data_IF_219020075598
#
_entry.id   IF_219020075598
#
_cell.length_a   1.000
_cell.length_b   1.000
_cell.length_c   1.000
_cell.angle_alpha   90.00
_cell.angle_beta   90.00
_cell.angle_gamma   90.00
#
_symmetry.space_group_name_H-M   'P 1'
#
loop_
_entity.id
_entity.type
_entity.pdbx_description
1 polymer ?
#
# COMPACT_ATOMS: atom_id res chain seq x y z
N UNK A 1 10.55 -15.60 -6.42
CA UNK A 1 10.79 -14.70 -7.63
C UNK A 1 9.83 -13.51 -7.59
N UNK A 2 8.51 -13.55 -7.52
CA UNK A 2 7.44 -12.08 -7.78
C UNK A 2 7.79 -11.14 -6.93
N UNK A 3 8.51 -11.22 -5.84
CA UNK A 3 8.27 -9.79 -5.06
C UNK A 3 8.94 -8.46 -5.92
N UNK A 4 10.07 -8.64 -6.67
CA UNK A 4 10.59 -7.69 -7.61
C UNK A 4 10.00 -7.36 -8.41
N UNK A 5 9.21 -7.54 -8.68
CA UNK A 5 8.02 -6.98 -9.99
C UNK A 5 6.90 -6.13 -9.00
N UNK A 6 6.85 -6.91 -7.80
CA UNK A 6 5.77 -5.84 -6.89
C UNK A 6 6.68 -4.81 -6.71
N UNK A 7 7.78 -4.74 -6.32
CA UNK A 7 8.29 -3.80 -5.46
C UNK A 7 8.67 -2.15 -6.61
N UNK A 8 9.22 -3.48 -8.13
CA UNK A 8 9.29 -2.21 -9.05
C UNK A 8 7.89 -1.57 -9.71
N UNK A 9 6.96 -2.40 -8.99
CA UNK A 9 5.45 -1.63 -9.44
C UNK A 9 4.88 -0.68 -8.53
N UNK A 10 5.47 -1.18 -7.24
CA UNK A 10 5.15 0.16 -5.97
C UNK A 10 5.97 1.26 -6.42
N UNK A 11 7.00 1.15 -7.03
CA UNK A 11 8.01 2.38 -6.78
C UNK A 11 7.32 3.33 -8.67
N UNK A 12 7.41 2.60 -9.01
CA UNK A 12 6.29 3.54 -10.67
C UNK A 12 5.32 3.99 -10.31
N UNK A 13 4.31 3.14 -9.44
CA UNK A 13 3.52 4.21 -9.29
C UNK A 13 3.30 5.18 -8.17
N UNK A 14 4.13 4.95 -6.98
CA UNK A 14 4.43 6.30 -6.07
C UNK A 14 5.19 6.86 -6.83
N UNK A 15 6.07 7.25 -7.48
CA UNK A 15 6.18 8.26 -8.56
C UNK A 15 4.98 8.71 -10.00
N UNK A 16 3.90 8.49 -10.19
CA UNK A 16 2.85 8.53 -11.10
C UNK A 16 2.45 9.07 -10.08
N UNK A 17 2.10 8.54 -8.99
CA UNK A 17 0.85 9.52 -8.23
C UNK A 17 1.52 10.82 -7.37
N UNK A 18 2.63 11.00 -7.15
CA UNK A 18 3.58 11.86 -6.48
C UNK A 18 3.74 13.15 -8.11
N UNK A 19 3.69 12.72 -9.40
CA UNK A 19 3.38 13.70 -10.66
C UNK A 19 1.75 14.40 -10.69
N UNK A 20 0.59 13.43 -10.00
CA UNK A 20 -0.64 13.68 -10.56
C UNK A 20 -1.22 14.84 -9.93
N UNK A 21 -2.02 15.43 -10.88
CA UNK A 21 -2.12 16.83 -10.65
C UNK A 21 -3.56 17.07 -9.18
N UNK A 22 -4.25 16.38 -8.80
CA UNK A 22 -5.01 15.44 -8.08
C UNK A 22 -4.23 15.06 -6.93
N UNK A 23 -3.45 15.24 -6.58
CA UNK A 23 -2.30 14.02 -5.78
C UNK A 23 -1.53 15.50 -5.44
N UNK A 24 -0.84 16.50 -6.27
CA UNK A 24 0.56 17.36 -6.35
C UNK A 24 -0.02 18.06 -5.21
N UNK A 25 0.92 17.82 -3.63
CA UNK A 25 0.82 18.63 -2.44
C UNK A 25 0.25 18.14 -1.80
N UNK A 26 -0.63 17.11 -1.42
CA UNK A 26 -1.26 16.31 -0.75
C UNK A 26 -0.26 14.75 -0.43
N UNK A 27 -0.64 14.33 0.76
CA UNK A 27 -0.20 13.14 1.45
C UNK A 27 -0.71 12.35 0.30
N UNK A 28 0.31 10.96 0.46
CA UNK A 28 -0.18 9.84 -0.21
C UNK A 28 -0.29 8.56 0.53
N UNK A 29 -1.03 7.48 0.12
CA UNK A 29 -1.20 6.46 1.16
C UNK A 29 -1.61 5.54 0.19
N UNK A 30 -1.23 3.92 -0.20
CA UNK A 30 -1.72 3.34 -0.84
C UNK A 30 -0.97 1.61 -0.38
N UNK A 31 -2.00 1.07 -0.69
CA UNK A 31 -1.31 -0.99 -0.78
C UNK A 31 -0.19 -1.61 -2.36
N UNK A 32 0.77 -1.10 -3.07
CA UNK A 32 0.88 -1.89 -3.98
C UNK A 32 -0.04 -3.31 -3.55
N UNK A 33 0.63 -3.67 -2.72
CA UNK A 33 0.53 -5.20 -2.64
C UNK A 33 -0.80 -5.36 -3.29
N UNK A 34 -1.80 -4.79 -2.82
CA UNK A 34 -3.88 -5.19 -3.06
C UNK A 34 -3.69 -4.84 -4.77
N UNK A 35 -3.16 -3.51 -5.11
CA UNK A 35 -3.09 -3.19 -6.72
C UNK A 35 -2.77 -4.40 -7.46
N UNK A 36 -1.27 -4.80 -7.00
CA UNK A 36 -0.63 -5.58 -8.03
C UNK A 36 -1.58 -7.32 -7.79
N UNK A 37 -2.23 -7.56 -6.21
CA UNK A 37 -3.15 -8.78 -6.60
C UNK A 37 -4.75 -8.78 -7.09
N UNK A 38 -5.16 -7.61 -7.55
CA UNK A 38 -6.46 -7.24 -8.09
C UNK A 38 -5.52 -7.27 -9.56
N UNK A 39 -5.04 -6.39 -9.75
CA UNK A 39 -4.62 -6.69 -11.33
C UNK A 39 -3.78 -7.97 -11.75
N UNK A 40 -3.22 -8.83 -10.75
CA UNK A 40 -3.29 -10.06 -11.58
C UNK A 40 -4.34 -10.97 -11.09
N UNK A 41 -5.25 -10.70 -10.33
CA UNK A 41 -6.85 -11.13 -10.63
C UNK A 41 -7.37 -10.60 -12.29
N UNK A 42 -7.13 -9.38 -12.25
CA UNK A 42 -7.74 -9.63 -13.68
C UNK A 42 -6.48 -10.03 -14.84
N UNK A 43 -5.44 -9.82 -14.50
CA UNK A 43 -4.43 -10.86 -15.80
C UNK A 43 -4.92 -12.33 -15.76
N UNK A 44 -5.52 -13.14 -14.76
CA UNK A 44 -6.12 -14.34 -15.13
C UNK A 44 -7.30 -14.49 -16.16
N UNK A 45 -7.87 -13.08 -16.34
CA UNK A 45 -8.95 -13.61 -17.44
C UNK A 45 -8.65 -12.46 -18.65
N UNK A 46 -7.38 -12.21 -18.43
CA UNK A 46 -6.98 -11.35 -19.83
C UNK A 46 -6.37 -12.00 -20.95
N UNK A 47 -6.16 -12.09 -22.20
CA UNK A 47 -5.96 -12.34 -22.98
C UNK A 47 -5.13 -11.54 -23.80
N UNK A 48 -4.46 -11.89 -25.12
CA UNK A 48 -3.94 -11.13 -26.16
C UNK A 48 -2.65 -10.09 -25.62
N UNK A 49 -2.66 -8.87 -26.16
CA UNK A 49 -2.00 -7.84 -25.71
C UNK A 49 -2.51 -7.11 -24.42
N UNK A 50 -3.59 -7.72 -24.09
CA UNK A 50 -4.27 -6.90 -22.92
C UNK A 50 -3.67 -7.71 -21.61
N UNK A 51 -3.01 -9.28 -21.87
CA UNK A 51 -2.65 -9.65 -20.72
C UNK A 51 -1.13 -9.46 -21.21
N UNK A 52 -0.23 -8.86 -21.94
CA UNK A 52 1.08 -8.69 -22.03
C UNK A 52 1.69 -7.71 -21.73
N UNK A 53 0.58 -6.50 -21.56
CA UNK A 53 0.75 -5.44 -20.89
C UNK A 53 0.22 -5.32 -19.19
N UNK A 54 -0.38 -6.04 -19.01
CA UNK A 54 -0.59 -6.62 -17.23
C UNK A 54 0.99 -6.89 -16.59
N UNK A 55 1.01 -7.99 -17.82
CA UNK A 55 2.48 -8.39 -17.29
C UNK A 55 3.65 -7.90 -17.23
N UNK A 56 3.88 -6.83 -18.32
CA UNK A 56 4.81 -5.84 -18.57
C UNK A 56 4.36 -4.67 -17.34
N UNK A 57 3.28 -4.38 -17.10
CA UNK A 57 3.10 -3.45 -16.19
C UNK A 57 3.84 -4.09 -14.31
N UNK A 58 3.34 -5.26 -14.00
CA UNK A 58 3.41 -6.11 -12.73
C UNK A 58 5.12 -6.61 -12.92
N UNK A 59 5.66 -6.98 -13.68
CA UNK A 59 6.62 -7.17 -14.12
C UNK A 59 6.67 -8.90 -13.83
N UNK A 60 5.53 -9.69 -14.51
CA UNK A 60 5.40 -10.81 -13.97
C UNK A 60 5.64 -11.83 -15.35
N UNK A 61 6.09 -13.37 -15.49
CA UNK A 61 6.16 -14.05 -16.44
C UNK A 61 4.92 -14.47 -16.86
N UNK A 62 3.98 -14.53 -16.26
CA UNK A 62 2.42 -15.34 -16.28
C UNK A 62 1.75 -14.94 -15.36
N UNK A 63 0.20 -15.41 -15.58
CA UNK A 63 -0.81 -14.84 -14.70
C UNK A 63 -1.13 -16.35 -13.66
N UNK A 64 -0.16 -17.57 -13.75
CA UNK A 64 -0.31 -18.31 -12.72
C UNK A 64 1.07 -17.97 -11.75
N UNK A 65 2.00 -17.33 -12.28
CA UNK A 65 2.83 -16.83 -11.70
C UNK A 65 2.27 -15.63 -10.30
N UNK A 66 1.51 -14.78 -10.79
CA UNK A 66 0.51 -13.77 -10.14
C UNK A 66 -0.41 -14.23 -8.87
N UNK A 67 -1.22 -15.87 -9.59
CA UNK A 67 -1.92 -16.48 -9.03
C UNK A 67 -1.04 -17.56 -7.60
N UNK A 68 -0.37 -17.52 -8.10
CA UNK A 68 0.66 -18.86 -7.38
C UNK A 68 1.69 -17.97 -6.34
N UNK A 69 1.55 -16.33 -6.40
CA UNK A 69 2.46 -15.15 -5.38
C UNK A 69 1.28 -15.32 -4.47
N UNK A 70 0.34 -14.88 -5.05
CA UNK A 70 -1.17 -14.57 -3.89
C UNK A 70 -1.89 -15.55 -2.89
N UNK A 71 -1.22 -16.90 -3.50
CA UNK A 71 -1.96 -18.33 -2.95
C UNK A 71 -0.38 -18.73 -1.87
N UNK A 72 0.22 -17.74 -2.18
CA UNK A 72 1.85 -18.15 -1.72
C UNK A 72 1.27 -16.60 -0.09
N UNK A 73 0.50 -15.75 -0.07
CA UNK A 73 0.77 -15.03 0.92
C UNK A 73 0.48 -15.69 2.43
N UNK A 74 1.31 -14.70 3.42
CA UNK A 74 1.34 -15.21 4.60
C UNK A 74 -0.07 -14.12 5.17
N UNK A 75 -1.32 -15.24 5.69
CA UNK A 75 -2.47 -14.26 6.04
C UNK A 75 -2.60 -14.91 7.60
N UNK A 76 -2.42 -13.83 8.71
CA UNK A 76 -2.54 -14.27 9.76
C UNK A 76 -4.06 -13.38 10.93
N UNK A 77 -5.20 -13.83 10.36
CA UNK A 77 -6.51 -13.33 11.17
C UNK A 77 -6.76 -13.69 13.05
N UNK A 78 -5.29 -14.31 13.37
CA UNK A 78 -5.76 -14.80 14.90
C UNK A 78 -4.69 -14.31 15.95
N UNK A 79 -3.64 -13.42 15.18
CA UNK A 79 -3.50 -12.51 15.79
C UNK A 79 -1.76 -13.12 17.02
N UNK A 80 -1.31 -13.99 16.45
CA UNK A 80 -0.15 -15.25 16.81
C UNK A 80 1.32 -14.14 16.97
N UNK A 81 0.88 -12.94 17.89
CA UNK A 81 1.89 -12.12 18.91
C UNK A 81 2.23 -11.17 17.43
N UNK A 82 2.02 -11.50 16.13
CA UNK A 82 2.54 -10.31 15.43
C UNK A 82 1.69 -9.32 14.65
N UNK A 83 1.74 -8.70 13.58
CA UNK A 83 0.94 -8.03 12.84
C UNK A 83 -0.59 -8.91 12.43
N UNK A 84 -1.29 -8.09 12.66
CA UNK A 84 -2.75 -8.91 12.13
C UNK A 84 -2.79 -8.43 10.65
N UNK A 85 -3.08 -9.53 10.05
CA UNK A 85 -3.09 -8.57 8.20
C UNK A 85 -3.88 -9.70 7.38
N UNK A 86 -4.79 -8.92 6.66
CA UNK A 86 -6.06 -9.81 5.88
C UNK A 86 -6.09 -9.11 4.71
N UNK A 87 -6.63 -10.27 3.55
CA UNK A 87 -6.85 -9.90 2.28
C UNK A 87 -8.23 -10.36 2.20
N UNK A 88 -8.97 -9.66 1.81
CA UNK A 88 -10.35 -10.21 0.93
C UNK A 88 -10.40 -9.80 -0.35
N UNK A 89 -11.13 -10.36 -0.88
CA UNK A 89 -11.35 -10.01 -2.23
C UNK A 89 -12.88 -10.64 -3.02
N UNK A 90 -13.16 -9.43 -3.76
CA UNK A 90 -14.50 -9.65 -4.26
C UNK A 90 -14.90 -9.73 -5.89
N UNK A 91 -15.78 -10.30 -6.68
CA UNK A 91 -16.11 -10.50 -8.05
C UNK A 91 -17.78 -10.19 -7.78
N UNK A 92 -17.75 -9.40 -8.10
CA UNK A 92 -19.39 -8.53 -8.49
C UNK A 92 -19.52 -8.83 -10.09
N UNK A 93 -20.71 -9.82 -10.50
CA UNK A 93 -20.98 -9.66 -12.28
C UNK A 93 -22.61 -9.06 -12.27
N UNK A 94 -22.31 -9.40 -13.63
CA UNK A 94 -23.75 -8.78 -13.96
C UNK A 94 -24.28 -10.11 -14.26
N UNK A 95 -25.77 -10.49 -13.75
CA UNK A 95 -26.28 -11.31 -13.13
C UNK A 95 -27.10 -11.96 -15.05
N UNK A 96 -27.10 -13.32 -15.11
CA UNK A 96 -27.21 -13.98 -16.14
C UNK A 96 -25.76 -13.39 -17.23
N UNK A 97 -24.55 -13.17 -16.74
CA UNK A 97 -23.41 -13.10 -17.64
C UNK A 97 -22.46 -13.60 -16.84
N UNK A 98 -22.52 -15.01 -17.10
CA UNK A 98 -21.35 -15.87 -16.80
C UNK A 98 -20.38 -16.27 -16.54
N UNK A 99 -19.23 -16.14 -16.04
CA UNK A 99 -17.31 -16.34 -15.23
C UNK A 99 -17.15 -17.45 -16.29
N UNK A 100 -16.05 -17.63 -17.35
CA UNK A 100 -15.47 -18.33 -17.49
C UNK A 100 -14.98 -19.53 -16.23
N UNK A 101 -15.04 -21.02 -16.44
CA UNK A 101 -14.75 -21.92 -15.26
C UNK A 101 -13.52 -21.81 -15.04
N UNK A 102 -12.50 -21.35 -15.79
CA UNK A 102 -11.25 -21.05 -15.61
C UNK A 102 -10.93 -19.59 -14.65
N UNK A 103 -11.38 -18.83 -15.03
CA UNK A 103 -11.19 -17.68 -14.05
C UNK A 103 -12.17 -17.86 -13.00
N UNK A 104 -13.16 -18.61 -12.78
CA UNK A 104 -13.98 -18.67 -11.64
C UNK A 104 -13.03 -19.75 -10.57
N UNK A 105 -12.21 -20.53 -11.04
CA UNK A 105 -11.68 -21.64 -10.92
C UNK A 105 -10.23 -21.04 -10.01
N UNK A 106 -10.44 -19.69 -10.69
CA UNK A 106 -8.47 -19.34 -10.43
C UNK A 106 -9.05 -18.15 -9.03
N UNK A 107 -10.09 -17.34 -8.99
CA UNK A 107 -11.04 -16.59 -8.15
C UNK A 107 -11.10 -17.40 -6.92
N UNK A 108 -11.34 -18.51 -6.80
CA UNK A 108 -11.64 -19.29 -6.00
C UNK A 108 -10.70 -19.70 -4.89
N UNK A 109 -9.96 -20.76 -5.72
CA UNK A 109 -8.65 -21.44 -5.44
C UNK A 109 -7.56 -20.46 -4.69
N UNK A 110 -7.50 -19.72 -5.83
CA UNK A 110 -5.97 -18.59 -5.18
C UNK A 110 -6.34 -17.46 -4.48
N UNK A 111 -7.60 -16.87 -5.03
CA UNK A 111 -7.97 -15.76 -4.67
C UNK A 111 -8.84 -15.67 -3.02
N UNK A 112 -9.54 -16.86 -3.04
CA UNK A 112 -10.65 -16.83 -2.19
C UNK A 112 -11.71 -15.76 -2.32
N UNK A 113 -11.59 -15.23 -3.10
CA UNK A 113 -12.72 -14.42 -3.72
C UNK A 113 -13.93 -14.83 -3.77
N UNK A 114 -14.94 -14.00 -2.80
CA UNK A 114 -16.20 -13.94 -2.88
C UNK A 114 -16.91 -13.38 -4.00
N UNK A 115 -17.95 -14.35 -4.72
CA UNK A 115 -18.57 -14.11 -6.00
C UNK A 115 -19.97 -13.89 -6.03
N UNK A 116 -20.40 -12.98 -6.66
CA UNK A 116 -21.73 -12.89 -6.95
C UNK A 116 -22.25 -12.26 -7.92
N UNK A 117 -23.45 -12.81 -8.15
CA UNK A 117 -24.27 -12.07 -9.19
C UNK A 117 -25.13 -11.30 -8.91
N UNK A 118 -25.23 -9.81 -9.60
CA UNK A 118 -25.92 -8.79 -9.57
C UNK A 118 -26.55 -8.47 -10.69
N UNK A 119 -27.55 -7.85 -10.86
CA UNK A 119 -28.12 -7.11 -11.83
C UNK A 119 -28.21 -5.23 -11.75
N UNK A 120 -27.02 -5.06 -12.70
CA UNK A 120 -26.81 -3.74 -12.92
C UNK A 120 -27.76 -2.66 -13.84
N UNK A 121 -28.29 -3.76 -14.33
CA UNK A 121 -29.41 -2.33 -15.21
C UNK A 121 -30.63 -1.78 -14.22
N UNK A 122 -30.61 -2.48 -13.20
CA UNK A 122 -32.04 -2.15 -12.25
C UNK A 122 -31.40 -1.09 -10.84
N UNK A 123 -31.81 0.21 -10.85
CA UNK A 123 -31.16 1.27 -9.89
C UNK A 123 -31.00 1.18 -7.85
N UNK A 124 -32.55 0.44 -8.31
CA UNK A 124 -32.51 -0.06 -6.70
C UNK A 124 -31.68 -1.23 -6.51
N UNK A 125 -31.12 -2.11 -7.11
CA UNK A 125 -30.01 -3.37 -7.11
C UNK A 125 -28.90 -2.88 -6.90
N UNK A 126 -28.58 -1.74 -8.28
CA UNK A 126 -26.74 -0.93 -7.95
C UNK A 126 -26.75 -0.56 -7.05
N UNK A 127 -27.51 0.03 -6.05
CA UNK A 127 -27.39 1.28 -5.19
C UNK A 127 -27.33 0.09 -3.98
N UNK A 128 -27.86 -0.90 -3.72
CA UNK A 128 -28.13 -1.39 -2.43
C UNK A 128 -26.59 -2.31 -2.81
N UNK A 129 -26.45 -3.13 -3.85
CA UNK A 129 -24.96 -3.73 -4.58
C UNK A 129 -23.93 -2.84 -3.65
N UNK A 130 -23.63 -1.57 -3.90
CA UNK A 130 -22.75 -0.24 -3.78
C UNK A 130 -22.84 -0.09 -2.35
N UNK A 131 -23.70 0.04 -1.52
CA UNK A 131 -23.88 0.09 0.25
C UNK A 131 -23.36 -1.59 0.50
N UNK A 132 -23.53 -2.45 0.09
CA UNK A 132 -23.45 -4.15 0.34
C UNK A 132 -21.62 -4.23 0.26
N UNK A 133 -21.18 -3.75 -1.01
CA UNK A 133 -19.60 -3.59 -1.13
C UNK A 133 -19.08 -2.57 0.15
N UNK A 134 -19.73 -1.54 0.26
CA UNK A 134 -18.99 -0.49 1.13
C UNK A 134 -19.33 -1.62 2.96
N UNK A 135 -20.25 -1.69 2.86
CA UNK A 135 -20.37 -2.42 4.42
C UNK A 135 -19.65 -3.63 4.20
N UNK A 136 -18.85 -4.44 3.47
CA UNK A 136 -18.29 -5.94 3.34
C UNK A 136 -17.19 -5.20 3.47
N UNK A 137 -16.08 -4.04 2.87
CA UNK A 137 -15.15 -3.26 2.82
C UNK A 137 -15.17 -2.92 4.36
N UNK A 138 -15.85 -2.32 4.75
CA UNK A 138 -16.02 -1.89 6.23
C UNK A 138 -15.55 -2.76 7.08
N UNK A 139 -15.69 -4.15 7.08
CA UNK A 139 -16.11 -5.48 8.36
C UNK A 139 -14.67 -5.64 7.90
N UNK A 140 -14.27 -6.11 6.80
CA UNK A 140 -12.80 -6.66 6.63
C UNK A 140 -11.67 -5.52 7.02
N UNK A 141 -12.08 -4.49 6.63
CA UNK A 141 -11.12 -3.10 7.31
C UNK A 141 -11.29 -2.66 9.02
N UNK A 142 -12.01 -3.60 9.39
CA UNK A 142 -12.25 -3.24 10.78
C UNK A 142 -13.41 -1.72 10.98
N UNK A 143 -13.49 -1.13 9.80
CA UNK A 143 -14.57 -0.14 10.05
C UNK A 143 -13.19 1.30 9.75
N UNK A 144 -12.14 0.63 9.32
CA UNK A 144 -11.52 1.95 8.73
C UNK A 144 -11.83 2.57 7.31
N UNK A 145 -12.26 2.04 6.47
CA UNK A 145 -12.85 1.77 5.07
C UNK A 145 -14.47 1.63 4.75
N UNK A 146 -15.06 2.80 5.80
CA UNK A 146 -16.54 3.12 5.31
C UNK A 146 -16.89 3.17 4.03
N UNK A 147 -16.37 3.76 3.08
CA UNK A 147 -17.20 4.42 1.86
C UNK A 147 -15.72 3.49 0.72
N UNK A 148 -15.92 2.52 0.09
CA UNK A 148 -14.78 2.62 -0.94
C UNK A 148 -15.31 2.47 -2.54
N UNK A 149 -16.80 2.30 -2.43
CA UNK A 149 -17.43 2.89 -4.03
C UNK A 149 -17.63 4.16 -3.88
N UNK A 150 -17.65 5.27 -4.03
CA UNK A 150 -18.37 6.09 -3.93
C UNK A 150 -19.85 6.74 -4.82
N UNK A 151 -20.85 7.13 -4.50
CA UNK A 151 -22.31 7.58 -5.20
C UNK A 151 -21.87 7.46 -6.91
N UNK A 152 -23.16 6.67 -7.76
CA UNK A 152 -22.51 7.23 -9.13
C UNK A 152 -21.24 6.39 -9.30
N UNK A 153 -20.81 5.69 -8.54
CA UNK A 153 -19.78 4.42 -9.17
C UNK A 153 -19.86 3.31 -10.38
N UNK A 154 -21.22 2.44 -9.59
CA UNK A 154 -21.90 2.03 -10.54
C UNK A 154 -22.86 2.58 -12.09
N UNK A 155 -22.68 1.64 -12.77
CA UNK A 155 -23.78 2.04 -13.83
C UNK A 155 -24.68 1.15 -14.75
N UNK A 156 -25.97 0.90 -15.00
CA UNK A 156 -26.45 0.23 -16.37
C UNK A 156 -25.65 -0.41 -17.25
N UNK A 157 -24.24 0.29 -17.38
CA UNK A 157 -23.50 -0.44 -18.60
C UNK A 157 -22.29 -1.13 -17.48
N UNK A 158 -22.20 -0.93 -16.05
CA UNK A 158 -21.16 -2.12 -15.81
C UNK A 158 -21.50 -3.25 -15.76
N UNK A 159 -20.59 -4.73 -15.99
CA UNK A 159 -20.41 -5.96 -16.26
C UNK A 159 -19.65 -6.41 -15.39
N UNK A 160 -18.93 -5.93 -14.46
CA UNK A 160 -17.95 -6.56 -12.81
C UNK A 160 -17.85 -5.68 -12.39
N UNK A 161 -17.57 -5.76 -11.37
CA UNK A 161 -16.20 -5.03 -10.08
C UNK A 161 -15.74 -6.45 -9.69
N UNK A 162 -14.26 -6.10 -9.47
CA UNK A 162 -13.42 -6.18 -8.94
C UNK A 162 -12.83 -5.74 -7.93
N UNK A 163 -12.77 -6.01 -6.56
CA UNK A 163 -12.80 -5.55 -5.06
C UNK A 163 -11.76 -5.94 -4.32
N UNK A 164 -10.90 -5.13 -3.83
CA UNK A 164 -9.94 -5.87 -2.56
C UNK A 164 -10.17 -5.12 -1.39
N UNK A 165 -9.94 -5.57 -0.51
CA UNK A 165 -9.85 -4.65 0.98
C UNK A 165 -8.47 -5.51 1.45
N UNK A 166 -7.69 -4.64 1.68
CA UNK A 166 -6.08 -4.61 2.86
C UNK A 166 -6.38 -4.32 3.88
N UNK A 167 -5.89 -4.96 4.48
CA UNK A 167 -6.02 -4.72 6.45
C UNK A 167 -4.55 -5.08 6.98
N UNK A 168 -3.85 -4.01 7.92
CA UNK A 168 -2.75 -4.23 8.23
C UNK A 168 -3.05 -3.62 9.42
N UNK A 169 -2.38 -4.32 10.98
CA UNK A 169 -2.39 -3.52 11.75
C UNK A 169 -1.15 -4.42 12.65
N UNK A 170 0.08 -3.65 13.16
CA UNK A 170 1.20 -4.38 13.81
C UNK A 170 1.61 -3.15 14.71
N UNK A 171 1.83 -3.60 16.14
CA UNK A 171 2.67 -3.50 17.26
C UNK A 171 3.83 -3.08 16.98
N UNK A 172 4.47 -1.93 16.90
CA UNK A 172 6.07 -1.48 17.16
C UNK A 172 6.92 -2.93 18.04
N UNK A 173 8.00 -3.29 17.61
CA UNK A 173 8.88 -4.38 18.32
C UNK A 173 9.18 -3.52 19.35
N UNK A 174 9.77 -1.86 19.60
CA UNK A 174 10.17 -1.17 20.56
C UNK A 174 8.98 0.22 20.81
N UNK A 175 8.56 0.00 21.24
CA UNK A 175 7.43 1.31 21.29
C UNK A 175 8.30 2.79 21.61
N UNK A 176 7.41 3.36 21.21
CA UNK A 176 7.90 4.67 22.01
C UNK A 176 6.90 5.33 22.83
N UNK A 177 7.62 5.60 24.04
CA UNK A 177 6.59 6.29 24.84
C UNK A 177 6.32 7.49 24.62
N UNK A 178 4.24 7.25 25.16
CA UNK A 178 3.53 8.58 25.07
C UNK A 178 4.00 9.80 25.73
N UNK A 179 4.70 9.08 26.80
CA UNK A 179 4.96 10.52 27.59
C UNK A 179 6.12 11.04 27.49
N UNK A 180 6.63 11.05 26.20
CA UNK A 180 8.09 12.08 25.50
C UNK A 180 7.16 12.39 24.12
N UNK A 181 6.57 12.33 23.68
CA UNK A 181 5.37 12.86 22.57
C UNK A 181 5.73 14.23 23.05
N UNK A 182 6.08 15.28 21.75
CA UNK A 182 5.85 16.36 22.27
C UNK A 182 6.08 17.35 21.26
N UNK A 183 5.30 18.01 20.51
CA UNK A 183 4.52 18.84 19.82
C UNK A 183 6.36 19.64 19.03
N UNK A 184 6.28 19.60 17.76
CA UNK A 184 7.55 20.17 17.35
C UNK A 184 7.03 20.55 15.49
N UNK A 185 7.83 21.80 15.19
CA UNK A 185 7.82 22.32 13.66
C UNK A 185 7.74 21.16 12.58
N UNK A 186 7.21 21.11 11.27
CA UNK A 186 7.34 19.98 10.85
C UNK A 186 7.16 21.10 9.71
N UNK A 187 8.05 21.57 8.52
CA UNK A 187 8.06 21.94 7.39
C UNK A 187 7.74 21.51 6.19
N UNK A 188 6.93 22.57 5.66
CA UNK A 188 6.15 21.65 4.18
C UNK A 188 6.74 22.19 3.17
N UNK A 189 6.32 21.17 2.10
CA UNK A 189 6.82 21.84 0.45
C UNK A 189 5.91 23.20 -0.24
N UNK A 190 5.01 23.35 0.23
CA UNK A 190 4.02 24.47 -0.23
C UNK A 190 4.52 26.20 0.42
N UNK A 191 6.12 26.14 0.70
CA UNK A 191 6.48 27.23 1.54
C UNK A 191 5.03 28.02 2.65
N UNK A 192 4.22 27.72 2.94
CA UNK A 192 4.00 27.99 4.28
C UNK A 192 4.74 28.32 5.34
N UNK A 193 3.58 28.61 6.62
CA UNK A 193 4.43 28.25 7.87
C UNK A 193 4.46 27.23 8.31
N UNK A 194 5.79 26.79 9.18
CA UNK A 194 5.51 25.33 9.85
C UNK A 194 4.58 24.77 10.29
N UNK A 195 4.14 23.59 11.17
CA UNK A 195 3.34 23.31 11.64
C UNK A 195 3.89 22.09 12.66
N UNK A 196 3.18 22.40 13.95
CA UNK A 196 3.32 21.93 15.21
C UNK A 196 2.74 21.10 14.98
N UNK A 197 3.48 19.69 15.33
CA UNK A 197 2.57 18.22 15.40
C UNK A 197 3.63 17.42 16.52
N UNK A 198 2.46 16.33 17.35
CA UNK A 198 3.45 15.78 17.93
C UNK A 198 4.41 14.51 17.51
N UNK A 199 5.42 14.42 17.75
CA UNK A 199 6.69 13.62 17.38
C UNK A 199 7.33 12.67 18.77
N UNK A 200 7.15 11.82 18.23
CA UNK A 200 7.19 10.60 19.05
C UNK A 200 9.03 10.43 18.88
N UNK A 201 9.37 9.96 20.36
CA UNK A 201 10.88 9.93 20.10
C UNK A 201 11.59 8.58 21.16
N UNK A 202 12.51 8.74 21.09
CA UNK A 202 12.73 7.52 22.57
C UNK A 202 13.83 8.02 23.44
N UNK A 203 14.50 6.94 24.63
CA UNK A 203 14.65 7.89 25.33
C UNK A 203 16.18 7.61 25.48
N UNK A 204 16.66 9.00 24.92
CA UNK A 204 18.43 9.24 24.91
C UNK A 204 18.94 8.37 23.74
N UNK A 205 20.26 8.01 23.73
CA UNK A 205 21.01 7.14 22.62
C UNK A 205 20.66 5.76 22.74
N UNK A 206 19.74 5.13 21.23
CA UNK A 206 19.26 4.25 21.28
C UNK A 206 20.25 3.39 19.94
N UNK A 207 20.07 1.94 20.04
CA UNK A 207 20.47 1.14 18.76
C UNK A 207 19.60 0.61 17.67
N UNK A 208 19.41 1.61 16.75
CA UNK A 208 18.15 1.49 15.50
C UNK A 208 19.03 1.05 14.04
N UNK A 209 18.18 0.46 13.44
CA UNK A 209 18.61 0.40 12.27
C UNK A 209 17.91 1.64 11.55
N UNK A 210 19.27 2.48 11.28
CA UNK A 210 19.26 3.12 10.76
C UNK A 210 20.48 3.72 9.56
N UNK A 211 20.28 3.79 7.56
CA UNK A 211 21.53 4.07 7.10
C UNK A 211 21.58 5.52 6.53
N UNK A 212 22.83 5.92 6.19
CA UNK A 212 22.96 7.18 5.76
C UNK A 212 23.92 6.77 4.46
N UNK A 213 22.57 7.28 3.99
CA UNK A 213 22.91 7.24 1.88
C UNK A 213 23.20 8.34 1.50
N UNK A 214 23.50 8.54 -0.05
CA UNK A 214 24.07 10.11 -0.05
C UNK A 214 22.90 10.59 -0.67
N UNK A 215 22.42 11.70 0.15
CA UNK A 215 21.19 12.60 -0.39
C UNK A 215 20.16 12.29 0.57
N UNK A 216 20.06 11.06 1.27
CA UNK A 216 18.88 10.48 1.67
C UNK A 216 19.36 9.72 3.25
N UNK A 217 18.32 9.46 4.20
CA UNK A 217 18.30 8.35 5.62
C UNK A 217 17.33 7.50 5.48
N UNK A 218 17.27 5.95 6.05
CA UNK A 218 16.66 5.55 6.47
C UNK A 218 16.56 4.93 7.43
N UNK A 219 15.10 5.06 8.38
CA UNK A 219 14.98 4.54 9.52
C UNK A 219 14.17 3.14 8.97
N UNK A 220 14.94 2.01 9.61
CA UNK A 220 13.94 0.82 9.47
C UNK A 220 13.08 0.95 11.53
N UNK A 221 11.95 0.38 11.16
CA UNK A 221 11.22 0.11 12.48
C UNK A 221 10.55 -1.30 12.57
N UNK A 222 11.06 -2.10 13.17
CA UNK A 222 10.71 -3.49 13.03
C UNK A 222 9.29 -3.67 13.70
N UNK A 223 8.10 -4.44 13.35
CA UNK A 223 6.77 -4.83 13.89
C UNK A 223 7.42 -5.92 14.80
N UNK A 224 6.56 -6.40 16.02
CA UNK A 224 6.66 -7.17 16.82
C UNK A 224 6.77 -8.70 16.02
N UNK A 225 7.65 -9.79 15.95
CA UNK A 225 7.53 -10.85 15.40
C UNK A 225 6.10 -11.93 16.14
N UNK A 226 5.23 -12.50 15.27
CA UNK A 226 4.38 -13.85 16.12
C UNK A 226 5.18 -14.62 17.04
N UNK A 227 4.83 -15.90 17.69
CA UNK A 227 5.78 -16.65 18.08
C UNK A 227 6.04 -17.54 17.32
N UNK A 228 5.20 -18.38 16.10
CA UNK A 228 5.99 -18.74 15.27
C UNK A 228 6.09 -17.89 13.71
N UNK A 229 7.00 -16.95 13.94
CA UNK A 229 6.92 -16.02 13.34
C UNK A 229 7.79 -16.45 11.61
N UNK A 230 7.51 -17.02 10.37
CA UNK A 230 7.69 -17.42 9.10
C UNK A 230 7.75 -15.84 8.09
N UNK A 231 7.36 -14.86 8.75
CA UNK A 231 7.01 -13.80 8.17
C UNK A 231 7.47 -12.47 9.36
N UNK A 232 8.26 -11.90 8.87
CA UNK A 232 8.61 -10.28 9.68
C UNK A 232 8.19 -9.19 8.98
N UNK A 233 7.75 -8.19 9.60
CA UNK A 233 7.25 -6.88 8.78
C UNK A 233 8.32 -5.61 9.33
N UNK A 234 9.01 -4.56 8.81
CA UNK A 234 9.30 -3.34 9.09
C UNK A 234 8.55 -3.04 8.15
N UNK A 235 8.13 -1.35 8.76
CA UNK A 235 8.03 -0.06 8.20
C UNK A 235 9.37 0.61 8.29
N UNK A 236 10.03 1.37 6.81
CA UNK A 236 11.21 1.87 6.79
C UNK A 236 10.81 3.40 5.79
N UNK A 237 10.97 4.22 6.70
CA UNK A 237 11.09 5.38 6.39
C UNK A 237 12.34 6.25 5.88
N UNK A 238 12.00 6.68 4.50
CA UNK A 238 13.26 7.16 3.58
C UNK A 238 13.23 8.79 3.92
N UNK A 239 13.64 9.48 4.15
CA UNK A 239 14.14 10.67 4.57
C UNK A 239 15.28 11.52 3.84
N UNK A 240 14.99 12.61 2.53
CA UNK A 240 16.24 13.11 2.43
C UNK A 240 16.78 13.66 3.26
N UNK A 241 17.95 14.72 2.33
CA UNK A 241 18.93 15.31 3.35
C UNK A 241 18.30 17.05 3.20
N UNK A 242 17.71 17.29 2.06
CA UNK A 242 17.25 18.62 1.69
C UNK A 242 15.76 18.53 1.93
N UNK A 243 14.99 19.71 2.42
CA UNK A 243 13.33 19.36 3.04
C UNK A 243 12.69 19.11 1.57
N UNK A 244 13.20 19.80 0.68
CA UNK A 244 12.26 19.55 -0.92
C UNK A 244 12.51 18.20 -1.78
N UNK A 245 13.96 17.54 -0.83
CA UNK A 245 14.28 16.49 -2.21
C UNK A 245 13.63 15.42 -2.13
N UNK A 246 12.54 15.25 -1.77
CA UNK A 246 11.66 14.20 -1.77
C UNK A 246 11.49 13.51 -3.22
N UNK A 247 10.83 14.48 -3.52
CA UNK A 247 10.27 14.13 -5.35
C UNK A 247 11.85 13.52 -6.34
N UNK A 248 12.90 14.21 -5.76
CA UNK A 248 13.70 13.76 -6.25
C UNK A 248 14.44 12.17 -5.57
N UNK A 249 14.46 11.86 -4.87
CA UNK A 249 14.94 11.01 -3.95
C UNK A 249 13.49 9.62 -4.27
N UNK A 250 12.34 9.86 -4.84
CA UNK A 250 11.42 8.81 -5.01
C UNK A 250 11.31 8.55 -6.71
N UNK A 251 11.52 9.79 -7.60
CA UNK A 251 12.19 9.41 -9.04
C UNK A 251 13.40 8.68 -8.59
N UNK A 252 14.30 8.86 -8.50
CA UNK A 252 15.74 7.84 -8.30
C UNK A 252 15.83 6.72 -8.06
N UNK A 253 14.85 6.72 -7.14
CA UNK A 253 14.60 5.17 -6.42
C UNK A 253 14.00 4.39 -7.28
N UNK A 254 12.94 5.08 -8.14
CA UNK A 254 12.01 3.98 -9.52
C UNK A 254 13.06 3.91 -10.54
N UNK A 255 13.92 4.96 -10.89
CA UNK A 255 14.50 5.13 -12.10
C UNK A 255 16.44 4.05 -11.48
N UNK A 256 16.89 3.65 -10.86
CA UNK A 256 17.66 2.69 -10.59
C UNK A 256 17.22 1.65 -10.67
N UNK A 257 16.30 1.24 -10.70
CA UNK A 257 15.92 -0.32 -10.80
C UNK A 257 16.18 -1.40 -10.19
N UNK A 258 16.46 -1.14 -9.09
CA UNK A 258 17.46 -1.74 -7.60
C UNK A 258 16.36 -2.21 -6.62
N UNK A 259 16.31 -3.05 -5.71
CA UNK A 259 15.57 -3.49 -5.27
C UNK A 259 15.53 -2.48 -3.96
N UNK A 260 14.40 -1.28 -3.27
CA UNK A 260 13.98 -1.21 -2.17
C UNK A 260 15.01 -1.01 -0.94
N UNK A 261 14.54 -2.61 -1.26
CA UNK A 261 15.27 -3.52 0.34
C UNK A 261 17.01 -3.42 -0.03
N UNK A 262 17.68 -2.76 -0.76
CA UNK A 262 18.92 -2.61 -1.01
C UNK A 262 19.09 -1.67 0.00
N UNK A 263 18.58 -0.21 0.53
CA UNK A 263 18.76 1.23 1.15
C UNK A 263 18.38 0.54 2.70
N UNK A 264 17.81 -0.64 2.90
CA UNK A 264 17.25 -0.45 3.88
C UNK A 264 18.32 -1.43 5.13
N UNK A 265 18.41 -0.43 6.11
CA UNK A 265 19.51 -0.69 7.34
C UNK A 265 19.47 -2.44 7.85
N UNK A 266 20.89 -3.27 7.54
CA UNK A 266 20.47 -4.56 8.21
C UNK A 266 21.11 -4.77 9.23
N UNK A 267 21.55 -3.55 9.77
CA UNK A 267 22.26 -3.61 11.21
C UNK A 267 22.10 -2.26 11.97
N UNK A 268 21.95 -2.44 13.27
CA UNK A 268 21.81 -1.60 14.19
C UNK A 268 23.02 -0.46 14.33
N UNK A 269 22.77 0.96 14.07
CA UNK A 269 23.81 2.08 14.34
C UNK A 269 23.19 2.65 15.50
N UNK A 270 23.96 3.20 16.35
CA UNK A 270 23.73 4.26 17.51
C UNK A 270 23.21 5.30 16.97
N UNK A 271 22.02 6.04 17.75
CA UNK A 271 21.46 6.99 17.25
C UNK A 271 20.69 7.43 18.58
N UNK A 272 21.28 9.25 18.57
CA UNK A 272 21.49 9.77 19.61
C UNK A 272 20.27 10.65 19.95
N UNK A 273 19.71 10.65 18.69
CA UNK A 273 18.10 11.92 18.33
C UNK A 273 17.33 11.13 17.73
N UNK A 274 15.82 10.78 17.92
CA UNK A 274 14.82 9.92 16.87
C UNK A 274 13.74 11.38 16.89
N UNK A 275 13.54 11.82 16.06
CA UNK A 275 12.00 11.88 16.10
C UNK A 275 11.08 11.84 14.59
N UNK A 276 10.01 11.49 15.12
CA UNK A 276 9.26 10.61 13.75
C UNK A 276 7.71 11.31 13.96
N UNK A 277 7.09 12.49 13.17
CA UNK A 277 5.76 12.57 14.02
C UNK A 277 5.07 10.92 13.31
N UNK A 278 4.07 11.85 14.35
CA UNK A 278 2.55 10.57 14.40
C UNK A 278 1.49 11.74 13.18
N UNK A 279 1.02 10.20 12.60
CA UNK A 279 0.43 10.69 11.40
C UNK A 279 -0.62 9.53 10.81
N UNK A 280 -1.96 10.04 10.41
CA UNK A 280 -3.05 9.62 10.40
C UNK A 280 -3.32 9.71 8.67
N UNK A 281 -2.93 8.60 7.54
CA UNK A 281 -3.47 8.97 6.63
C UNK A 281 -5.00 7.87 5.82
N UNK A 282 -5.40 9.11 5.62
CA UNK A 282 -6.57 8.16 4.45
C UNK A 282 -6.58 8.98 2.85
N UNK A 283 -6.44 8.02 2.12
CA UNK A 283 -6.19 8.04 0.65
C UNK A 283 -7.06 7.44 0.12
N UNK A 284 -7.64 7.97 -0.86
CA UNK A 284 -8.58 7.27 -2.17
C UNK A 284 -8.78 7.68 -3.60
N UNK A 285 -7.82 6.95 -4.41
CA UNK A 285 -8.23 7.24 -5.72
C UNK A 285 -8.30 6.14 -6.84
N UNK A 286 -8.87 7.31 -8.18
CA UNK A 286 -9.17 6.71 -9.56
C UNK A 286 -7.95 5.78 -9.97
N UNK A 287 -7.60 5.25 -10.08
CA UNK A 287 -6.59 4.79 -10.88
C UNK A 287 -6.31 4.02 -12.82
N UNK A 288 -7.49 4.55 -13.04
CA UNK A 288 -7.65 4.21 -14.69
C UNK A 288 -6.49 5.04 -15.70
N UNK A 289 -6.60 6.81 -15.58
CA UNK A 289 -5.54 7.06 -16.06
C UNK A 289 -3.90 6.70 -15.61
N UNK A 290 -3.73 6.70 -14.23
CA UNK A 290 -2.46 6.62 -13.48
C UNK A 290 -1.96 5.17 -14.50
N UNK A 291 -3.01 4.05 -14.10
CA UNK A 291 -2.22 3.04 -15.31
C UNK A 291 -2.51 2.86 -16.61
N UNK A 292 -3.08 3.68 -17.35
CA UNK A 292 -2.85 4.19 -18.85
C UNK A 292 -1.76 5.20 -18.84
N UNK A 293 -1.31 5.79 -17.75
CA UNK A 293 -0.18 6.42 -18.02
C UNK A 293 1.08 5.40 -18.09
N UNK A 294 1.21 4.06 -17.26
CA UNK A 294 2.29 3.64 -16.83
C UNK A 294 2.26 2.54 -17.76
N UNK A 295 0.78 1.93 -18.86
CA UNK A 295 1.40 1.17 -19.75
C UNK A 295 0.57 0.13 -20.09
N UNK A 296 -0.94 0.66 -19.23
CA UNK A 296 -1.95 -0.39 -19.33
C UNK A 296 -2.97 -0.10 -19.88
N UNK A 297 -3.35 0.17 -21.38
CA UNK A 297 -3.99 0.81 -22.19
C UNK A 297 -5.25 0.52 -22.80
N UNK A 298 -4.30 -1.20 -23.32
CA UNK A 298 -5.97 -1.58 -24.07
C UNK A 298 -6.88 -2.34 -23.14
N UNK A 299 -6.72 -3.00 -21.87
CA UNK A 299 -7.52 -3.08 -20.76
C UNK A 299 -8.47 -2.48 -20.88
N UNK A 300 -8.33 -1.24 -20.55
CA UNK A 300 -9.55 0.33 -20.90
C UNK A 300 -10.16 0.58 -22.07
N UNK A 301 -9.51 0.15 -23.53
CA UNK A 301 -10.47 0.58 -24.72
C UNK A 301 -11.28 -0.13 -25.24
N UNK A 302 -12.41 0.25 -25.24
CA UNK A 302 -13.92 -0.41 -26.13
C UNK A 302 -13.27 -1.83 -26.79
N UNK A 303 -12.57 -1.03 -28.52
CA UNK A 303 -12.64 -2.01 -29.52
C UNK A 303 -11.03 -2.84 -29.14
N UNK A 304 -10.57 -2.80 -27.74
CA UNK A 304 -8.90 -3.20 -27.61
C UNK A 304 -8.59 -4.29 -26.55
N UNK A 305 -9.70 -4.01 -25.33
CA UNK A 305 -9.72 -5.06 -24.61
C UNK A 305 -9.92 -6.09 -24.67
N UNK A 306 -9.10 -7.12 -23.97
CA UNK A 306 -9.47 -8.67 -24.05
C UNK A 306 -9.34 -9.50 -22.91
N UNK A 307 -10.75 -9.52 -21.97
CA UNK A 307 -10.73 -10.03 -21.16
C UNK A 307 -11.44 -11.21 -20.88
N UNK A 308 -11.58 -11.70 -22.55
CA UNK A 308 -12.37 -12.87 -22.19
C UNK A 308 -12.32 -14.06 -21.71
N UNK A 309 -10.67 -14.12 -21.35
CA UNK A 309 -10.65 -15.29 -20.02
C UNK A 309 -11.42 -15.02 -18.42
N UNK A 310 -12.32 -13.45 -18.55
CA UNK A 310 -13.40 -13.39 -17.50
C UNK A 310 -14.33 -13.64 -17.89
N UNK A 311 -15.15 -13.47 -19.22
CA UNK A 311 -16.22 -13.98 -19.83
C UNK A 311 -15.99 -13.76 -21.35
N UNK A 312 -17.05 -14.90 -22.10
CA UNK A 312 -16.66 -15.17 -23.16
C UNK A 312 -17.37 -13.85 -24.31
N UNK A 313 -16.86 -13.52 -25.04
CA UNK A 313 -16.82 -12.57 -25.77
C UNK A 313 -17.96 -12.73 -26.63
N UNK A 314 -18.57 -13.90 -27.06
CA UNK A 314 -19.84 -14.07 -27.61
C UNK A 314 -20.84 -14.03 -27.07
N UNK A 315 -20.57 -13.90 -25.11
CA UNK A 315 -21.81 -13.08 -24.25
C UNK A 315 -21.81 -11.48 -24.26
N UNK A 316 -20.60 -11.05 -24.09
CA UNK A 316 -20.12 -9.69 -24.20
C UNK A 316 -18.97 -9.63 -23.93
N UNK A 317 -18.86 -8.23 -25.20
CA UNK A 317 -17.39 -7.67 -25.04
C UNK A 317 -17.16 -6.41 -23.80
N UNK A 318 -16.23 -6.95 -22.54
CA UNK A 318 -15.85 -6.13 -21.81
C UNK A 318 -14.97 -5.55 -21.50
N UNK A 319 -14.41 -4.39 -20.86
CA UNK A 319 -13.14 -3.81 -20.27
C UNK A 319 -13.46 -3.17 -18.90
N UNK A 320 -11.79 -2.78 -18.68
CA UNK A 320 -12.39 -2.19 -17.04
C UNK A 320 -12.28 -0.22 -17.48
N UNK A 321 -13.30 -0.36 -16.75
CA UNK A 321 -13.37 1.07 -16.74
C UNK A 321 -12.67 2.43 -15.86
N UNK A 322 -12.84 1.76 -14.44
CA UNK A 322 -11.90 2.48 -13.89
C UNK A 322 -11.77 1.76 -12.74
N UNK A 323 -10.33 1.75 -11.91
CA UNK A 323 -9.38 0.77 -10.45
C UNK A 323 -9.78 2.10 -9.59
N UNK A 324 -10.75 1.77 -8.46
CA UNK A 324 -11.07 2.23 -7.08
C UNK A 324 -10.12 1.72 -6.34
N UNK A 325 -9.31 2.48 -5.75
CA UNK A 325 -8.16 2.09 -4.59
C UNK A 325 -8.22 3.01 -3.06
N UNK A 326 -8.80 2.71 -2.30
CA UNK A 326 -8.69 3.05 -1.00
C UNK A 326 -7.42 2.53 0.28
N UNK A 327 -6.88 3.40 1.34
CA UNK A 327 -5.78 3.03 2.14
C UNK A 327 -6.63 4.22 3.43
N UNK A 328 -6.11 3.02 4.45
CA UNK A 328 -5.78 3.83 5.64
C UNK A 328 -4.35 3.36 5.86
N UNK A 329 -3.91 4.75 6.90
CA UNK A 329 -2.50 4.21 7.43
C UNK A 329 -2.07 4.87 8.48
N UNK A 330 -2.39 4.14 10.00
CA UNK A 330 -2.01 5.23 11.14
C UNK A 330 -0.84 4.67 11.50
N UNK A 331 -0.39 5.90 12.21
CA UNK A 331 1.34 5.83 12.79
C UNK A 331 1.37 6.21 14.44
N UNK A 332 1.57 5.46 15.22
CA UNK A 332 1.39 6.02 16.69
C UNK A 332 2.82 5.47 17.52
N UNK A 333 2.43 5.55 18.63
CA UNK A 333 3.51 5.30 19.74
C UNK A 333 3.85 3.69 20.38
N UNK A 334 2.66 2.66 19.67
CA UNK A 334 2.06 1.72 20.08
C UNK A 334 2.69 1.05 18.87
N UNK A 335 2.78 1.56 17.75
CA UNK A 335 2.64 0.88 16.69
C UNK A 335 1.97 1.66 16.15
N UNK A 336 0.63 0.04 15.36
CA UNK A 336 -0.68 0.83 15.26
C UNK A 336 -1.59 0.12 16.12
N UNK A 337 -1.56 0.13 17.46
CA UNK A 337 -1.93 -0.19 18.87
C UNK A 337 -2.04 -1.77 19.20
N UNK A 338 -1.58 -1.71 20.03
CA UNK A 338 -1.24 -1.55 21.73
C UNK A 338 0.01 -1.86 22.38
N UNK A 339 0.04 -1.28 23.87
CA UNK A 339 0.57 -1.44 24.57
C UNK A 339 1.67 -2.72 25.72
N UNK A 340 2.14 -2.31 25.83
CA UNK A 340 3.12 -1.52 27.07
C UNK A 340 4.68 -1.37 27.59
N UNK A 341 5.31 -0.81 28.26
CA UNK A 341 6.69 -0.10 28.42
C UNK A 341 7.83 -0.95 29.04
N UNK A 342 9.21 -0.83 29.14
CA UNK A 342 9.87 -0.72 30.21
C UNK A 342 11.56 0.44 29.72
N UNK A 343 12.16 1.08 30.29
CA UNK A 343 13.34 1.73 30.21
C UNK A 343 14.58 2.08 31.32
N UNK A 344 15.88 2.28 30.67
CA UNK A 344 17.69 2.45 31.01
C UNK A 344 17.96 3.19 30.80
N UNK A 345 19.18 3.94 31.29
CA UNK A 345 20.03 5.25 30.44
C UNK A 345 21.06 4.87 30.78
N UNK A 346 22.22 5.25 29.65
CA UNK A 346 23.52 5.40 30.63
C UNK A 346 24.30 6.00 29.09
N UNK A 347 25.35 7.47 29.84
CA UNK A 347 25.91 7.79 28.45
C UNK A 347 27.43 7.57 28.40
N UNK A 348 28.14 7.91 27.44
CA UNK A 348 29.42 7.92 27.59
C UNK A 348 29.79 8.71 26.09
N UNK A 349 30.81 9.71 25.66
CA UNK A 349 31.10 10.58 24.58
C UNK A 349 32.37 10.08 23.85
N UNK A 350 31.84 10.56 22.78
CA UNK A 350 32.70 11.02 21.38
C UNK A 350 32.48 10.78 20.35
N UNK A 351 33.13 12.44 19.33
CA UNK A 351 33.13 12.06 17.92
C UNK A 351 31.62 12.29 17.11
N UNK A 352 31.63 13.42 16.66
CA UNK A 352 30.01 14.21 15.71
C UNK A 352 30.00 13.25 14.77
N UNK A 353 29.79 12.18 14.35
CA UNK A 353 29.39 11.98 12.91
C UNK A 353 27.87 11.98 13.01
N UNK A 354 26.86 12.33 12.47
CA UNK A 354 25.33 12.32 12.20
C UNK A 354 24.50 11.04 12.91
N UNK A 355 24.20 11.20 14.28
CA UNK A 355 23.95 10.30 14.90
C UNK A 355 21.92 10.55 14.89
N UNK A 356 21.54 11.20 14.28
CA UNK A 356 20.25 11.84 14.15
C UNK A 356 19.12 11.92 13.50
N UNK A 357 18.07 11.07 13.60
CA UNK A 357 17.22 11.36 12.57
C UNK A 357 15.80 11.68 12.54
N UNK A 358 16.03 12.76 12.38
CA UNK A 358 14.60 13.99 12.61
C UNK A 358 13.78 14.22 11.28
N UNK A 359 13.01 13.77 11.49
CA UNK A 359 12.05 13.64 10.72
C UNK A 359 10.60 14.83 10.72
N UNK A 360 11.56 15.58 10.28
CA UNK A 360 10.71 16.95 9.98
C UNK A 360 10.69 18.02 8.93
N UNK A 361 10.43 17.18 8.14
CA UNK A 361 10.20 17.52 6.50
C UNK A 361 9.69 15.92 5.86
N UNK A 362 9.27 16.68 4.75
CA UNK A 362 8.46 15.50 3.67
C UNK A 362 9.52 14.08 3.64
N UNK A 363 9.03 13.07 3.98
CA UNK A 363 9.76 11.70 3.59
C UNK A 363 8.53 10.59 2.98
N UNK A 364 9.29 9.18 2.41
CA UNK A 364 8.19 8.50 1.95
C UNK A 364 8.79 7.58 2.73
N UNK A 365 7.15 6.64 2.97
CA UNK A 365 7.47 5.11 4.10
C UNK A 365 7.09 3.96 3.42
N UNK A 366 7.83 2.66 3.57
CA UNK A 366 6.89 1.55 2.93
C UNK A 366 7.02 0.49 4.35
N UNK A 367 5.75 -0.28 4.19
CA UNK A 367 5.54 -1.07 5.18
C UNK A 367 5.99 -2.47 4.42
N UNK A 368 7.24 -3.51 4.46
CA UNK A 368 7.67 -3.94 3.81
C UNK A 368 7.57 -5.87 4.95
N UNK A 369 7.24 -6.59 4.09
CA UNK A 369 7.58 -7.64 4.21
C UNK A 369 8.94 -8.49 3.92
N UNK A 370 9.77 -8.80 5.51
CA UNK A 370 11.52 -9.04 5.18
C UNK A 370 12.01 -9.99 4.45
N UNK A 371 10.78 -10.98 4.27
CA UNK A 371 11.47 -12.51 4.34
C UNK A 371 11.14 -12.46 2.26
N UNK A 372 9.56 -12.54 1.93
CA UNK A 372 9.32 -12.30 0.57
C UNK A 372 10.02 -11.32 0.16
N UNK A 373 10.16 -9.68 0.59
CA UNK A 373 10.48 -8.81 0.26
C UNK A 373 9.52 -8.12 -0.63
N UNK A 374 8.15 -8.24 -0.41
CA UNK A 374 6.87 -7.02 -0.46
C UNK A 374 6.30 -6.40 0.07
N UNK A 375 6.19 -5.02 -0.84
CA UNK A 375 5.57 -3.47 -0.57
C UNK A 375 4.45 -3.90 -0.36
N UNK A 376 3.83 -4.14 1.16
CA UNK A 376 2.03 -4.22 1.33
C UNK A 376 1.91 -2.41 1.60
N UNK A 377 2.30 -1.83 2.00
CA UNK A 377 2.28 -0.02 1.77
C UNK A 377 2.87 0.83 1.60
N UNK A 378 2.71 1.62 0.90
CA UNK A 378 3.56 2.94 0.48
C UNK A 378 3.10 3.83 0.45
N UNK A 379 3.44 5.30 0.65
CA UNK A 379 3.43 6.28 0.91
C UNK A 379 4.45 7.11 1.19
N UNK A 380 4.04 8.72 1.26
CA UNK A 380 4.43 10.07 1.49
C UNK A 380 3.68 11.24 2.36
N UNK A 381 4.42 11.30 3.22
CA UNK A 381 3.69 12.64 4.29
C UNK A 381 4.32 13.76 3.85
N UNK A 382 3.89 15.21 3.42
CA UNK A 382 4.16 16.16 2.86
C UNK A 382 3.46 17.09 4.14
N UNK A 383 2.54 16.80 5.03
CA UNK A 383 1.62 17.61 6.29
C UNK A 383 1.02 16.62 6.91
N UNK A 384 1.74 16.14 7.64
CA UNK A 384 1.55 15.10 9.26
C UNK A 384 0.07 15.37 9.79
N UNK A 385 -0.17 16.67 9.76
CA UNK A 385 -1.53 17.33 10.62
C UNK A 385 -2.78 17.14 10.09
N UNK A 386 -2.11 17.23 8.62
CA UNK A 386 -3.69 16.80 7.74
C UNK A 386 -3.88 15.22 8.03
N UNK A 387 -4.92 14.89 9.42
CA UNK A 387 -5.51 13.89 9.25
C UNK A 387 -6.67 13.67 8.77
N UNK A 388 -7.43 12.76 8.75
CA UNK A 388 -8.67 12.34 7.91
C UNK A 388 -9.74 12.71 8.38
#
# INVERSE_FOLDING_TARGET
MGSDGLTAFALRLAKKLGEGDNTRGSNIAFSPLSLYTTLGLVAAGACGRTLDELLALLGAASADELAGFVHGLPSDPSGSGGPVITYTYGVFHQEHMELTPDFLHTATESYKAEIRAVDFAEDEVREETRKEINQWAAAETNNLIWEFLPEGSLTDHSRFVLTNAIYFKGAWETRFPENLTEDHEFHRLDGADPVDVPFMTLPGTCELFVSYNEGFKVLKLPYKAGDDAMSRYSMCVFLPDEDDGLHAMVSTLADMGGSLLDHVPKLRSRVRELMLPKFKLSFFCRLAQVLRGLGLREAFTEEAADLSGIMDKSVCDVRLDEVFHKAVVEVNEEGTVAAACAAVIGRKKKCAMRLEFIADHPFAFYIVEEVSGAVVFAGHVLDPSSSP
#
